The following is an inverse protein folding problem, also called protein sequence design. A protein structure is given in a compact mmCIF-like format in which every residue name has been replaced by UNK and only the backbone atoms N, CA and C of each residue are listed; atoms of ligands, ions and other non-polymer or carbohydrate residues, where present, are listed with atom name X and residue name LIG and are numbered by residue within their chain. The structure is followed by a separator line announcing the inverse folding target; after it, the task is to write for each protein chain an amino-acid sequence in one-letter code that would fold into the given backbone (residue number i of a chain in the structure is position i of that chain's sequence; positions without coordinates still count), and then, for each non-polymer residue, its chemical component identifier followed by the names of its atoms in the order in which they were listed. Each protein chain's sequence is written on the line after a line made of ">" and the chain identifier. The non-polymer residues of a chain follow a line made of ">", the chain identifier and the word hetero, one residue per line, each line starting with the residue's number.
data_IF_943202743585
#
_entry.id   IF_943202743585
#
_cell.length_a   1.000
_cell.length_b   1.000
_cell.length_c   1.000
_cell.angle_alpha   90.00
_cell.angle_beta   90.00
_cell.angle_gamma   90.00
#
_symmetry.space_group_name_H-M   'P 1'
#
loop_
_entity.id
_entity.type
_entity.pdbx_description
1 polymer ?
#
# COMPACT_ATOMS: atom_id res chain seq x y z
N UNK A 1 -47.41 24.00 63.53
CA UNK A 1 -45.86 23.86 63.73
C UNK A 1 -45.95 23.40 62.53
N UNK A 2 -45.29 24.92 62.10
CA UNK A 2 -45.02 24.88 60.37
C UNK A 2 -43.89 24.97 59.55
N UNK A 3 -43.89 24.42 58.59
CA UNK A 3 -42.63 24.00 57.89
C UNK A 3 -42.75 22.71 56.76
N UNK A 4 -42.19 22.72 55.25
CA UNK A 4 -42.13 23.50 54.13
C UNK A 4 -41.86 22.55 53.55
N UNK A 5 -42.64 22.61 52.50
CA UNK A 5 -42.89 21.78 50.90
C UNK A 5 -41.43 21.52 49.95
N UNK A 6 -40.13 20.94 49.72
CA UNK A 6 -39.92 20.80 48.54
C UNK A 6 -39.74 19.72 47.76
N UNK A 7 -39.95 19.86 46.31
CA UNK A 7 -40.47 18.76 46.11
C UNK A 7 -39.25 18.13 44.79
N UNK A 8 -39.07 17.11 44.35
CA UNK A 8 -37.96 17.24 42.57
C UNK A 8 -37.23 15.92 42.58
N UNK A 9 -37.42 14.89 41.95
CA UNK A 9 -37.88 14.48 40.65
C UNK A 9 -37.59 13.26 39.70
N UNK A 10 -38.18 12.66 39.57
CA UNK A 10 -37.89 11.27 38.38
C UNK A 10 -36.36 10.23 38.68
N UNK A 11 -36.63 8.90 38.51
CA UNK A 11 -36.09 8.12 37.96
C UNK A 11 -37.16 7.08 37.67
N UNK A 12 -36.98 6.72 36.19
CA UNK A 12 -37.35 6.09 35.03
C UNK A 12 -36.81 4.59 35.21
N UNK A 13 -37.53 3.25 35.18
CA UNK A 13 -37.75 2.07 34.43
C UNK A 13 -36.81 1.23 34.37
N UNK A 14 -36.98 -0.02 34.80
CA UNK A 14 -35.98 -1.40 34.57
C UNK A 14 -36.68 -1.79 33.74
N UNK A 15 -36.38 -3.41 33.12
CA UNK A 15 -34.97 -3.81 32.13
C UNK A 15 -35.57 -4.10 31.04
N UNK A 16 -35.18 -4.81 30.33
CA UNK A 16 -34.13 -5.92 29.38
C UNK A 16 -35.58 -7.36 28.57
N UNK A 17 -34.74 -7.55 27.58
CA UNK A 17 -35.25 -8.91 26.66
C UNK A 17 -36.25 -8.78 25.49
N UNK A 18 -36.06 -9.56 24.48
CA UNK A 18 -34.82 -10.32 23.59
C UNK A 18 -35.60 -11.11 22.48
N UNK A 19 -34.40 -11.03 21.45
CA UNK A 19 -34.00 -11.55 20.84
C UNK A 19 -34.89 -12.32 19.49
N UNK A 20 -34.83 -12.03 18.23
CA UNK A 20 -34.34 -13.03 17.27
C UNK A 20 -34.77 -12.41 15.69
N UNK A 21 -34.03 -13.38 15.20
CA UNK A 21 -33.41 -13.06 13.95
C UNK A 21 -34.69 -13.15 12.23
N UNK A 22 -34.69 -12.94 11.46
CA UNK A 22 -34.43 -13.86 9.94
C UNK A 22 -34.05 -12.85 8.87
N UNK A 23 -33.78 -13.58 7.61
CA UNK A 23 -33.49 -12.84 6.42
C UNK A 23 -34.28 -12.56 5.45
N UNK A 24 -33.68 -11.53 4.50
CA UNK A 24 -33.59 -11.68 3.12
C UNK A 24 -32.86 -11.13 2.38
N UNK A 25 -31.76 -11.97 2.21
CA UNK A 25 -31.31 -12.03 0.37
C UNK A 25 -31.24 -10.67 -0.61
N UNK A 26 -30.75 -9.82 -0.93
CA UNK A 26 -30.69 -9.45 -2.30
C UNK A 26 -29.65 -8.70 -2.80
N UNK A 27 -28.67 -9.03 -3.82
CA UNK A 27 -28.11 -8.46 -4.96
C UNK A 27 -26.56 -7.46 -4.18
N UNK A 28 -25.79 -7.80 -4.72
CA UNK A 28 -24.08 -7.26 -5.29
C UNK A 28 -24.79 -6.21 -6.22
N UNK A 29 -24.46 -5.03 -6.50
CA UNK A 29 -22.79 -4.92 -7.20
C UNK A 29 -21.54 -4.18 -7.00
N UNK A 30 -20.36 -5.00 -6.84
CA UNK A 30 -18.98 -4.94 -6.46
C UNK A 30 -18.76 -3.51 -7.59
N UNK A 31 -17.29 -2.87 -7.24
CA UNK A 31 -16.60 -2.11 -7.87
C UNK A 31 -17.30 -0.11 -7.99
N UNK A 32 -16.34 0.87 -7.55
CA UNK A 32 -14.86 0.64 -7.18
C UNK A 32 -14.53 1.25 -5.68
N UNK A 33 -13.95 0.90 -5.23
CA UNK A 33 -12.94 1.67 -3.91
C UNK A 33 -12.99 3.74 -4.04
N UNK A 34 -14.09 4.16 -3.67
CA UNK A 34 -14.23 5.54 -3.34
C UNK A 34 -13.54 5.25 -1.87
N UNK A 35 -12.34 5.74 -1.13
CA UNK A 35 -11.92 6.02 -0.56
C UNK A 35 -12.27 7.52 0.16
N UNK A 36 -13.59 7.10 1.21
CA UNK A 36 -13.64 7.66 2.12
C UNK A 36 -13.84 7.50 3.20
N UNK A 37 -13.40 8.21 4.11
CA UNK A 37 -13.57 7.63 5.95
C UNK A 37 -12.29 7.23 6.15
N UNK A 38 -11.07 7.34 7.04
CA UNK A 38 -11.63 8.48 8.41
C UNK A 38 -10.47 8.06 9.21
N UNK A 39 -9.62 9.19 9.67
CA UNK A 39 -9.03 8.76 11.12
C UNK A 39 -8.44 7.77 11.37
N UNK A 40 -7.29 7.11 10.68
CA UNK A 40 -6.19 6.50 11.34
C UNK A 40 -5.12 6.62 10.19
N UNK A 41 -4.11 8.02 10.66
CA UNK A 41 -2.83 7.90 10.21
C UNK A 41 -2.07 6.75 11.22
N UNK A 42 -2.33 5.19 10.33
CA UNK A 42 -0.47 4.67 10.18
C UNK A 42 0.40 5.28 9.72
N UNK A 43 0.93 6.36 10.09
CA UNK A 43 2.70 6.41 10.07
C UNK A 43 3.10 5.29 10.00
N UNK A 44 3.05 4.45 8.69
CA UNK A 44 3.63 3.99 7.78
C UNK A 44 5.27 4.41 7.94
N UNK A 45 5.41 3.08 8.59
CA UNK A 45 7.30 4.00 8.48
C UNK A 45 7.51 4.38 6.82
N UNK A 46 8.60 5.39 6.92
CA UNK A 46 8.60 6.28 5.46
C UNK A 46 8.89 4.72 4.45
N UNK A 47 9.34 3.82 4.53
CA UNK A 47 10.21 2.52 4.09
C UNK A 47 9.05 1.82 3.74
N UNK A 48 7.57 1.49 4.04
CA UNK A 48 6.46 1.10 3.89
C UNK A 48 5.33 1.44 3.01
N UNK A 49 5.24 2.69 2.78
CA UNK A 49 4.33 3.84 2.55
C UNK A 49 3.97 3.21 1.25
N UNK A 50 4.81 2.89 0.17
CA UNK A 50 4.05 2.73 -1.34
C UNK A 50 4.86 1.48 -1.61
N UNK A 51 5.02 0.23 -1.11
CA UNK A 51 5.43 -1.09 -1.67
C UNK A 51 4.59 -1.85 -2.64
N UNK A 52 4.52 -1.68 -3.80
CA UNK A 52 3.37 -2.67 -5.03
C UNK A 52 4.12 -3.62 -6.22
N UNK A 53 3.53 -4.27 -6.33
CA UNK A 53 4.31 -5.46 -7.00
C UNK A 53 4.02 -4.62 -8.92
N UNK A 54 4.73 -5.41 -9.47
CA UNK A 54 5.32 -5.11 -10.65
C UNK A 54 3.78 -4.94 -11.62
N UNK A 55 3.36 -5.71 -11.70
CA UNK A 55 1.89 -5.70 -12.25
C UNK A 55 0.77 -4.91 -11.89
N UNK A 56 0.92 -4.37 -10.50
CA UNK A 56 0.05 -3.15 -10.23
C UNK A 56 0.67 -1.62 -10.59
N UNK A 57 2.36 -1.63 -10.91
CA UNK A 57 3.34 -0.71 -11.31
C UNK A 57 2.90 -0.12 -12.81
N UNK A 58 2.71 -1.14 -13.50
CA UNK A 58 2.23 -0.87 -14.94
C UNK A 58 0.85 -0.48 -14.90
N UNK A 59 -0.19 -0.41 -14.03
CA UNK A 59 -1.08 0.11 -14.00
C UNK A 59 -1.70 1.90 -13.25
N UNK A 60 -0.31 1.84 -12.86
CA UNK A 60 -0.25 3.56 -12.43
C UNK A 60 0.22 4.36 -13.26
N UNK A 61 0.35 6.21 -13.32
CA UNK A 61 0.68 7.22 -13.63
C UNK A 61 2.02 6.59 -14.03
N UNK A 62 2.44 7.83 -15.11
CA UNK A 62 3.77 7.72 -15.57
C UNK A 62 4.30 8.97 -14.52
N UNK A 63 5.62 8.69 -14.39
CA UNK A 63 5.93 9.43 -13.14
C UNK A 63 5.77 9.21 -11.64
N UNK A 64 4.97 8.04 -11.16
CA UNK A 64 4.64 7.92 -9.83
C UNK A 64 5.61 6.98 -9.15
N UNK A 65 6.30 7.23 -7.82
CA UNK A 65 7.00 6.66 -7.13
C UNK A 65 6.58 5.65 -6.26
N UNK A 66 7.13 4.76 -6.75
CA UNK A 66 6.79 2.62 -6.54
C UNK A 66 8.03 2.20 -5.90
N UNK A 67 8.02 1.51 -5.16
CA UNK A 67 8.75 0.62 -3.86
C UNK A 67 8.62 -0.71 -4.69
N UNK A 68 9.24 -1.25 -5.45
CA UNK A 68 9.02 -2.93 -5.83
C UNK A 68 10.17 -4.01 -5.00
N UNK A 69 9.90 -5.24 -4.79
CA UNK A 69 10.50 -6.05 -3.80
C UNK A 69 11.22 -6.82 -4.75
N UNK A 70 11.69 -7.15 -5.11
CA UNK A 70 12.03 -9.02 -6.36
C UNK A 70 13.19 -9.34 -6.22
N UNK A 71 13.65 -10.27 -7.19
CA UNK A 71 14.79 -10.72 -7.51
C UNK A 71 15.54 -10.17 -8.82
N UNK A 72 16.92 -9.58 -8.38
CA UNK A 72 17.48 -9.22 -9.71
C UNK A 72 17.95 -10.48 -10.37
N UNK A 73 16.71 -11.00 -11.49
CA UNK A 73 17.16 -11.93 -12.72
C UNK A 73 18.50 -11.62 -13.50
N UNK A 74 19.31 -10.71 -14.04
CA UNK A 74 19.95 -10.13 -15.21
C UNK A 74 20.30 -9.20 -15.27
N UNK A 75 21.83 -8.82 -15.86
CA UNK A 75 22.25 -7.28 -15.82
C UNK A 75 22.00 -7.66 -17.41
N UNK A 76 21.56 -6.48 -18.06
CA UNK A 76 21.04 -6.30 -19.72
C UNK A 76 21.73 -5.55 -20.02
N UNK A 77 22.13 -4.28 -19.34
CA UNK A 77 23.14 -3.02 -19.49
C UNK A 77 23.94 -2.51 -18.80
N UNK A 78 24.54 -1.30 -19.09
CA UNK A 78 25.70 -1.25 -18.20
C UNK A 78 25.07 -0.54 -16.68
N UNK A 79 23.64 -0.12 -16.61
CA UNK A 79 23.02 0.30 -15.37
C UNK A 79 21.46 -0.26 -16.02
N UNK A 80 21.45 -1.15 -16.82
CA UNK A 80 19.93 -1.67 -16.66
C UNK A 80 19.77 -3.22 -16.28
N UNK A 81 19.10 -3.34 -15.62
CA UNK A 81 18.86 -4.68 -15.04
C UNK A 81 17.38 -5.22 -15.54
N UNK A 82 17.20 -6.84 -15.12
CA UNK A 82 15.77 -7.20 -15.58
C UNK A 82 15.61 -7.58 -13.96
N UNK A 83 14.74 -6.75 -12.81
CA UNK A 83 14.31 -6.96 -12.06
C UNK A 83 12.46 -8.09 -12.05
N UNK A 84 12.77 -9.25 -11.52
CA UNK A 84 11.36 -9.70 -11.16
C UNK A 84 10.76 -10.04 -10.21
N UNK A 85 9.32 -9.90 -9.44
CA UNK A 85 8.48 -10.16 -8.70
C UNK A 85 7.62 -11.33 -9.05
N UNK A 86 6.59 -11.84 -7.86
CA UNK A 86 5.55 -13.16 -8.62
C UNK A 86 4.88 -12.60 -9.17
N UNK A 87 4.60 -11.03 -9.69
CA UNK A 87 3.45 -10.58 -10.31
C UNK A 87 4.08 -10.73 -12.22
N UNK A 88 5.64 -10.32 -12.09
CA UNK A 88 5.94 -9.97 -13.49
C UNK A 88 7.46 -9.42 -13.44
N UNK A 89 8.16 -9.00 -14.95
CA UNK A 89 9.22 -8.61 -14.80
C UNK A 89 9.28 -7.06 -14.94
N UNK A 90 10.59 -6.52 -14.74
CA UNK A 90 10.72 -4.96 -14.98
C UNK A 90 11.89 -4.75 -15.83
N UNK A 91 12.05 -3.55 -16.09
CA UNK A 91 13.56 -3.78 -16.70
C UNK A 91 13.92 -2.02 -15.74
N UNK A 92 14.49 -2.30 -14.41
CA UNK A 92 14.93 -1.06 -13.73
C UNK A 92 16.03 -0.87 -14.22
N UNK A 93 16.19 0.52 -14.40
CA UNK A 93 17.82 1.54 -14.50
C UNK A 93 17.89 1.76 -12.73
N UNK A 94 19.25 1.54 -12.91
CA UNK A 94 19.88 1.32 -11.58
C UNK A 94 21.34 2.16 -11.86
N UNK A 95 21.46 3.24 -11.42
CA UNK A 95 22.35 3.55 -12.02
C UNK A 95 23.36 3.46 -10.96
N UNK A 96 25.05 3.25 -10.86
CA UNK A 96 26.55 2.67 -10.18
C UNK A 96 26.09 3.81 -8.76
N UNK A 97 25.47 5.20 -9.11
CA UNK A 97 25.65 5.77 -8.23
C UNK A 97 24.80 5.91 -7.14
N UNK A 98 23.82 5.02 -7.12
CA UNK A 98 23.20 4.60 -6.35
C UNK A 98 23.21 3.24 -5.66
N UNK A 99 24.26 2.49 -6.62
CA UNK A 99 24.60 1.02 -5.80
C UNK A 99 26.12 1.60 -5.01
N UNK A 100 26.13 2.66 -4.53
CA UNK A 100 27.28 2.73 -3.77
C UNK A 100 28.46 1.70 -3.22
N UNK A 101 28.77 1.18 -4.64
CA UNK A 101 30.27 -0.08 -4.38
C UNK A 101 29.40 -1.24 -3.46
N UNK A 102 28.07 -1.10 -3.74
CA UNK A 102 27.13 -2.64 -3.24
C UNK A 102 27.89 -3.84 -4.28
N UNK A 103 27.71 -5.09 -4.06
CA UNK A 103 28.18 -5.87 -5.12
C UNK A 103 26.98 -6.53 -5.08
N UNK A 104 26.29 -6.20 -6.51
CA UNK A 104 24.93 -6.66 -7.01
C UNK A 104 24.82 -8.21 -7.84
N UNK A 105 24.46 -8.80 -7.11
CA UNK A 105 24.90 -10.14 -8.54
C UNK A 105 23.47 -10.62 -9.11
N UNK A 106 23.11 -11.02 -10.26
CA UNK A 106 21.53 -11.51 -10.30
C UNK A 106 21.92 -13.08 -9.68
N UNK A 107 20.39 -12.82 -9.36
CA UNK A 107 20.08 -13.75 -8.16
C UNK A 107 19.17 -13.51 -6.69
N UNK A 108 20.23 -12.02 -6.49
CA UNK A 108 19.89 -11.56 -4.98
C UNK A 108 18.74 -10.83 -5.28
N UNK A 109 17.94 -10.95 -3.87
CA UNK A 109 16.55 -10.09 -3.54
C UNK A 109 16.89 -8.84 -3.21
N UNK A 110 16.40 -7.94 -3.67
CA UNK A 110 16.23 -6.54 -3.75
C UNK A 110 15.20 -5.82 -3.28
N UNK A 111 15.61 -4.53 -2.71
CA UNK A 111 14.22 -3.76 -2.89
C UNK A 111 14.68 -2.34 -3.73
N UNK A 112 13.90 -1.85 -4.42
CA UNK A 112 14.17 -0.63 -5.17
C UNK A 112 13.41 0.50 -4.99
N UNK A 113 13.51 1.79 -4.86
CA UNK A 113 12.25 2.89 -4.74
C UNK A 113 12.57 3.22 -6.34
N UNK A 114 11.58 3.47 -7.31
CA UNK A 114 11.96 4.67 -8.19
C UNK A 114 10.60 4.61 -8.49
N UNK A 115 10.34 5.74 -9.80
CA UNK A 115 9.86 6.48 -10.49
C UNK A 115 9.60 5.46 -11.93
N UNK A 116 8.13 4.67 -12.06
CA UNK A 116 8.13 4.44 -13.36
C UNK A 116 8.24 5.32 -14.48
N UNK A 117 8.62 5.25 -15.45
CA UNK A 117 9.17 5.75 -17.00
C UNK A 117 8.49 5.50 -18.11
N UNK A 118 6.83 5.23 -18.16
CA UNK A 118 6.15 4.84 -18.96
C UNK A 118 6.28 5.48 -20.67
N UNK A 119 7.10 6.55 -20.31
CA UNK A 119 7.63 7.18 -21.71
C UNK A 119 9.05 6.29 -22.61
N UNK A 120 9.72 5.24 -22.12
CA UNK A 120 10.02 4.16 -22.61
C UNK A 120 9.57 2.83 -22.99
N UNK A 121 9.94 2.45 -24.06
CA UNK A 121 9.23 0.87 -24.72
C UNK A 121 10.54 0.24 -24.60
N UNK A 122 10.36 -1.10 -23.91
CA UNK A 122 9.41 -1.47 -22.64
C UNK A 122 9.87 -0.11 -21.68
N UNK A 123 8.39 0.02 -21.07
CA UNK A 123 8.49 0.97 -19.71
C UNK A 123 9.30 0.82 -18.56
N UNK A 124 9.88 1.24 -18.18
CA UNK A 124 11.39 1.14 -17.11
C UNK A 124 10.96 1.67 -15.99
N UNK A 125 11.55 1.19 -14.98
CA UNK A 125 11.63 1.82 -13.43
C UNK A 125 12.74 2.55 -13.25
N UNK A 126 13.00 4.00 -12.89
CA UNK A 126 14.27 5.01 -12.70
C UNK A 126 14.29 4.70 -11.12
N UNK A 127 15.61 4.28 -10.90
CA UNK A 127 15.71 3.92 -9.07
C UNK A 127 16.38 5.03 -9.09
N UNK A 128 15.92 5.51 -7.77
CA UNK A 128 16.48 6.43 -6.81
C UNK A 128 16.94 5.98 -5.57
N UNK A 129 16.74 5.04 -5.24
CA UNK A 129 17.29 4.17 -4.09
C UNK A 129 17.06 2.73 -4.09
N UNK A 130 18.19 1.98 -3.59
CA UNK A 130 18.36 0.92 -3.82
C UNK A 130 19.22 0.22 -2.62
N UNK A 131 18.32 -1.01 -1.83
CA UNK A 131 18.55 -1.46 -1.00
C UNK A 131 18.86 -3.07 -1.47
N UNK A 132 19.77 -3.70 -0.81
CA UNK A 132 20.16 -5.30 -0.88
C UNK A 132 19.48 -5.75 0.26
N UNK A 133 18.55 -6.86 0.37
CA UNK A 133 17.71 -7.30 1.38
C UNK A 133 18.62 -8.78 1.30
#
# INVERSE_FOLDING_TARGET
>A
MKHWKLIVLVSTFFPLMAVQAEETQSSAPQTPHQLTHSDAEPSLPPEEAHRVTIAQAGRLADGTSVQIQGRLEKKQGEDVYLLRDDSGQIDAVIPAAVLRNAAVAPGDNVSVLGALDKKQTPYRLRVSHFEKR
#
